data_IF_349507227629
#
_entry.id   IF_349507227629
#
_cell.length_a   1.000
_cell.length_b   1.000
_cell.length_c   1.000
_cell.angle_alpha   90.00
_cell.angle_beta   90.00
_cell.angle_gamma   90.00
#
_symmetry.space_group_name_H-M   'P 1'
#
loop_
_entity.id
_entity.type
_entity.pdbx_description
1 polymer ?
#
# COMPACT_ATOMS: atom_id res chain seq x y z
N UNK A 1 7.33 -2.96 13.54
CA UNK A 1 6.83 -2.17 12.91
C UNK A 1 7.49 -0.74 14.25
N UNK A 2 8.28 -0.49 14.79
CA UNK A 2 8.65 0.28 15.75
C UNK A 2 9.94 1.04 14.70
N UNK A 3 10.61 0.69 14.13
CA UNK A 3 11.61 0.96 13.32
C UNK A 3 10.75 1.82 12.29
N UNK A 4 9.81 2.39 11.77
CA UNK A 4 8.98 2.98 11.25
C UNK A 4 9.08 4.64 11.94
N UNK A 5 8.85 5.09 13.38
CA UNK A 5 8.93 5.96 14.18
C UNK A 5 10.95 6.41 14.11
N UNK A 6 11.97 5.17 13.11
CA UNK A 6 13.42 5.99 12.60
C UNK A 6 13.17 6.75 11.50
N UNK A 7 11.85 6.75 10.88
CA UNK A 7 11.62 7.62 9.43
C UNK A 7 10.76 8.18 10.04
N UNK A 8 10.44 9.17 8.66
CA UNK A 8 9.33 10.66 9.37
C UNK A 8 7.59 9.93 9.05
N UNK A 9 7.82 8.17 9.10
CA UNK A 9 6.51 7.54 9.09
C UNK A 9 6.47 7.50 11.11
N UNK A 10 5.15 6.96 11.25
CA UNK A 10 4.84 6.35 12.92
C UNK A 10 4.06 5.20 12.64
N UNK A 11 4.66 4.53 13.84
CA UNK A 11 3.94 2.90 13.69
C UNK A 11 2.45 2.94 14.50
N UNK A 12 2.04 4.28 15.36
CA UNK A 12 0.85 4.07 16.06
C UNK A 12 -0.17 4.48 14.77
N UNK A 13 0.23 5.25 13.39
CA UNK A 13 -0.54 5.68 12.58
C UNK A 13 -0.32 4.77 11.50
N UNK A 14 0.74 4.04 11.55
CA UNK A 14 0.24 2.43 10.57
C UNK A 14 0.15 1.40 10.74
N UNK A 15 -0.28 1.20 12.22
CA UNK A 15 -1.27 0.51 12.70
C UNK A 15 -2.95 0.89 12.25
N UNK A 16 -3.32 2.10 12.77
CA UNK A 16 -4.34 2.82 12.09
C UNK A 16 -4.63 2.85 10.88
N UNK A 17 -3.93 2.96 9.54
CA UNK A 17 -3.99 3.12 8.33
C UNK A 17 -4.07 2.23 7.81
N UNK A 18 -3.17 1.38 8.02
CA UNK A 18 -2.83 -0.20 7.41
C UNK A 18 -3.65 -1.14 8.24
N UNK A 19 -3.05 -1.64 9.12
CA UNK A 19 -3.41 -2.72 9.78
C UNK A 19 -4.73 -2.53 10.36
N UNK A 20 -5.56 -1.33 10.71
CA UNK A 20 -6.85 -1.66 11.38
C UNK A 20 -7.79 -1.12 9.91
N UNK A 21 -7.11 -0.56 8.99
CA UNK A 21 -8.08 0.50 7.95
C UNK A 21 -7.73 -0.88 7.08
N UNK A 22 -6.63 -0.40 6.29
CA UNK A 22 -6.43 -0.92 5.03
C UNK A 22 -7.15 -2.58 5.10
N UNK A 23 -6.65 -3.25 5.90
CA UNK A 23 -6.86 -4.99 5.40
C UNK A 23 -8.13 -5.34 5.97
N UNK A 24 -9.04 -4.17 6.97
CA UNK A 24 -10.50 -4.29 7.08
C UNK A 24 -11.39 -4.43 5.65
N UNK A 25 -10.68 -3.13 5.17
CA UNK A 25 -11.51 -2.27 4.35
C UNK A 25 -10.74 -1.97 2.99
N UNK A 26 -10.12 -2.69 2.38
CA UNK A 26 -8.88 -3.27 1.28
C UNK A 26 -9.73 -1.76 0.15
N UNK A 27 -9.21 -0.84 -0.73
CA UNK A 27 -10.04 -0.65 -1.35
C UNK A 27 -11.48 0.03 -1.62
N UNK A 28 -11.95 0.18 -0.40
CA UNK A 28 -13.43 0.86 -0.32
C UNK A 28 -12.82 2.52 0.14
N UNK A 29 -13.99 3.01 0.03
CA UNK A 29 -14.48 4.74 0.67
C UNK A 29 -13.89 4.54 1.85
N UNK A 30 -14.05 3.33 2.88
CA UNK A 30 -13.30 3.03 4.38
C UNK A 30 -12.25 2.96 4.32
N UNK A 31 -11.41 2.66 3.32
CA UNK A 31 -9.89 2.59 3.28
C UNK A 31 -9.34 3.89 3.34
N UNK A 32 -8.14 3.95 4.36
CA UNK A 32 -7.92 5.23 4.34
C UNK A 32 -6.71 5.60 3.82
N UNK A 33 -5.98 4.51 3.02
CA UNK A 33 -4.72 4.43 2.30
C UNK A 33 -5.53 5.12 0.54
N UNK A 34 -6.95 4.80 0.37
CA UNK A 34 -7.58 5.39 -0.55
C UNK A 34 -7.86 6.74 -0.62
N UNK A 35 -8.35 7.21 0.81
CA UNK A 35 -8.62 8.48 1.23
C UNK A 35 -7.21 9.53 1.24
N UNK A 36 -6.07 8.41 2.01
CA UNK A 36 -4.73 9.38 1.85
C UNK A 36 -3.75 9.99 1.14
N UNK A 37 -4.22 9.16 -0.12
CA UNK A 37 -3.56 9.78 -1.69
C UNK A 37 -4.27 10.44 -2.35
N UNK A 38 -6.06 10.87 -2.22
CA UNK A 38 -6.64 11.80 -2.86
C UNK A 38 -6.19 13.33 -2.35
N UNK A 39 -6.14 14.27 -3.37
CA UNK A 39 -7.18 14.21 -4.86
C UNK A 39 -5.40 13.88 -5.64
N UNK A 40 -4.51 13.69 -5.29
CA UNK A 40 -3.76 13.54 -5.92
C UNK A 40 -3.30 11.46 -6.73
N UNK A 41 -4.00 10.87 -6.47
CA UNK A 41 -3.88 9.52 -7.15
C UNK A 41 -5.30 9.05 -6.54
N UNK A 42 -6.11 8.92 -7.74
CA UNK A 42 -7.81 8.18 -7.08
C UNK A 42 -7.82 7.15 -7.79
N UNK A 43 -7.93 6.09 -6.73
CA UNK A 43 -8.19 4.78 -7.26
C UNK A 43 -9.62 4.08 -7.72
N UNK A 44 -10.50 4.88 -6.76
CA UNK A 44 -11.91 4.36 -7.07
C UNK A 44 -12.42 5.16 -8.58
N UNK A 45 -13.35 4.41 -9.46
CA UNK A 45 -13.65 4.25 -10.62
C UNK A 45 -14.78 5.22 -10.50
N UNK A 46 -14.70 6.48 -10.22
CA UNK A 46 -15.72 7.74 -10.11
C UNK A 46 -15.49 8.56 -11.38
N UNK A 47 -16.11 9.62 -11.46
CA UNK A 47 -15.68 10.70 -12.43
C UNK A 47 -14.40 11.43 -11.80
N UNK A 48 -13.61 11.41 -13.11
CA UNK A 48 -12.07 12.21 -12.81
C UNK A 48 -12.04 13.16 -13.57
N UNK A 49 -11.36 14.73 -13.34
CA UNK A 49 -10.46 15.08 -14.35
C UNK A 49 -9.64 14.64 -14.85
N UNK A 50 -9.01 14.85 -16.95
CA UNK A 50 -7.57 14.25 -16.82
C UNK A 50 -6.01 14.47 -16.56
N UNK A 51 -6.19 15.34 -15.43
CA UNK A 51 -5.34 15.33 -14.63
C UNK A 51 -5.16 14.73 -13.56
N UNK A 52 -6.16 13.98 -13.01
CA UNK A 52 -5.99 12.75 -11.72
C UNK A 52 -6.08 11.36 -12.77
N UNK A 53 -6.37 11.51 -14.03
CA UNK A 53 -6.49 10.55 -14.53
C UNK A 53 -5.17 9.90 -15.39
N UNK A 54 -4.71 10.97 -16.46
CA UNK A 54 -3.25 10.87 -16.99
C UNK A 54 -2.26 11.35 -16.67
N UNK A 55 -2.21 12.66 -16.10
CA UNK A 55 -0.85 13.88 -15.74
C UNK A 55 -0.49 12.58 -14.34
N UNK A 56 -1.23 12.19 -13.60
CA UNK A 56 -1.32 11.47 -12.68
C UNK A 56 0.11 10.11 -12.62
N UNK A 57 0.04 9.79 -14.13
CA UNK A 57 1.18 8.77 -14.53
C UNK A 57 2.47 9.42 -14.31
N UNK A 58 2.70 11.09 -14.53
CA UNK A 58 3.76 11.79 -14.76
C UNK A 58 4.10 11.88 -13.21
N UNK A 59 3.36 12.45 -12.38
CA UNK A 59 3.64 13.17 -10.77
C UNK A 59 3.65 12.22 -10.17
N UNK A 60 2.89 10.70 -9.94
CA UNK A 60 2.64 10.08 -9.22
C UNK A 60 4.39 9.88 -8.53
N UNK A 61 5.55 10.03 -9.26
CA UNK A 61 6.77 9.62 -8.48
C UNK A 61 7.03 10.34 -7.50
N UNK A 62 6.80 11.75 -7.71
CA UNK A 62 6.65 13.23 -6.97
C UNK A 62 5.82 12.88 -5.96
N UNK A 63 4.66 12.24 -6.19
CA UNK A 63 3.49 12.10 -4.88
C UNK A 63 4.62 11.10 -4.05
N UNK A 64 4.66 10.26 -4.58
CA UNK A 64 5.41 9.13 -3.58
C UNK A 64 6.32 9.68 -2.82
N UNK A 65 8.00 10.32 -3.71
CA UNK A 65 8.95 11.06 -2.90
C UNK A 65 8.35 11.78 -1.75
N UNK A 66 7.22 12.46 -1.47
CA UNK A 66 6.64 13.24 -0.63
C UNK A 66 6.25 12.76 0.21
N UNK A 67 5.36 10.90 0.78
CA UNK A 67 4.63 10.63 1.52
C UNK A 67 5.63 10.56 2.62
N UNK A 68 6.87 10.29 3.25
CA UNK A 68 7.05 10.24 4.09
C UNK A 68 7.10 11.49 5.48
N UNK A 69 7.21 12.72 3.88
CA UNK A 69 7.11 14.22 4.74
C UNK A 69 6.11 14.57 4.85
N UNK A 70 5.19 14.12 4.10
CA UNK A 70 3.16 14.78 4.25
C UNK A 70 3.28 13.98 5.55
N UNK A 71 3.36 12.52 5.98
CA UNK A 71 2.71 12.12 6.90
C UNK A 71 3.17 12.73 8.28
N UNK A 72 4.87 13.17 8.45
CA UNK A 72 5.39 13.41 9.27
C UNK A 72 4.41 15.12 9.30
N UNK A 73 4.53 16.05 8.54
CA UNK A 73 4.03 17.20 8.52
C UNK A 73 2.27 16.92 9.42
N UNK A 74 1.59 15.90 8.67
CA UNK A 74 0.34 15.64 9.28
C UNK A 74 0.31 15.61 10.83
N UNK A 75 1.07 15.03 11.26
CA UNK A 75 1.40 14.85 12.61
C UNK A 75 1.44 16.15 13.91
N UNK A 76 2.04 16.83 12.86
CA UNK A 76 2.75 18.30 13.57
C UNK A 76 1.39 18.76 13.65
N UNK A 77 0.53 19.04 12.78
CA UNK A 77 -0.28 19.67 11.94
C UNK A 77 -1.15 19.22 13.33
N UNK A 78 -1.56 17.87 13.35
CA UNK A 78 -2.84 17.69 13.56
C UNK A 78 -2.41 17.58 15.58
N UNK A 79 -1.31 17.72 16.24
CA UNK A 79 -0.87 18.11 17.06
C UNK A 79 -1.04 19.09 17.56
N UNK A 80 -1.03 19.94 17.01
CA UNK A 80 -1.05 21.90 17.18
C UNK A 80 -2.53 21.99 17.18
N UNK A 81 -3.24 21.50 16.24
CA UNK A 81 -4.58 22.21 15.91
C UNK A 81 -5.63 21.46 17.19
N UNK A 82 -5.05 19.97 17.39
CA UNK A 82 -5.71 19.50 18.50
C UNK A 82 -5.15 19.87 20.18
N UNK A 83 -4.54 20.89 20.05
CA UNK A 83 -3.74 21.05 21.41
C UNK A 83 -3.44 20.05 22.12
N UNK A 84 -2.82 18.97 21.33
CA UNK A 84 -1.89 17.15 21.75
C UNK A 84 -0.46 18.10 22.76
N UNK A 85 -0.24 17.03 22.97
CA UNK A 85 1.46 17.08 23.24
C UNK A 85 2.47 16.65 22.20
N UNK A 86 3.15 17.02 21.17
CA UNK A 86 3.81 16.80 20.39
C UNK A 86 4.81 15.55 21.05
N UNK A 87 4.58 14.54 20.25
CA UNK A 87 4.93 12.74 20.81
C UNK A 87 6.33 13.06 20.22
N UNK A 88 7.16 12.39 21.39
CA UNK A 88 8.47 12.19 21.13
C UNK A 88 9.04 11.59 20.21
N UNK A 89 7.72 10.76 19.84
CA UNK A 89 8.34 9.48 18.45
C UNK A 89 8.75 10.55 17.50
N UNK A 90 8.16 11.94 17.49
CA UNK A 90 8.91 12.48 15.92
C UNK A 90 10.46 13.11 16.38
N UNK A 91 10.47 12.67 17.13
CA UNK A 91 12.20 13.68 17.12
C UNK A 91 13.25 12.16 16.98
N UNK A 92 12.49 10.71 16.87
CA UNK A 92 13.29 9.54 16.52
C UNK A 92 14.28 9.62 15.21
N UNK A 93 13.14 10.27 14.03
CA UNK A 93 14.41 10.58 12.48
C UNK A 93 15.33 11.34 12.86
N UNK A 94 15.62 12.16 13.43
CA UNK A 94 16.67 13.01 13.82
C UNK A 94 17.33 12.29 14.46
N UNK A 95 17.13 11.35 15.76
CA UNK A 95 18.31 10.48 15.90
C UNK A 95 19.64 9.89 14.65
N UNK A 96 18.77 9.47 13.62
CA UNK A 96 20.25 9.41 12.15
C UNK A 96 20.40 10.09 12.40
N UNK A 97 19.83 11.23 11.91
CA UNK A 97 20.51 12.77 11.34
C UNK A 97 21.87 12.90 12.54
N UNK A 98 21.49 12.85 13.51
CA UNK A 98 22.35 13.46 14.86
C UNK A 98 23.60 12.09 14.56
N UNK A 99 23.13 10.82 13.90
CA UNK A 99 24.32 9.72 14.18
C UNK A 99 25.43 10.18 12.99
N UNK A 100 24.52 10.68 12.07
CA UNK A 100 25.72 10.71 11.22
C UNK A 100 26.30 12.03 10.96
N UNK A 101 25.89 12.81 12.08
CA UNK A 101 27.13 14.05 12.20
C UNK A 101 27.73 13.74 13.43
N UNK A 102 27.42 12.66 14.68
CA UNK A 102 28.46 12.44 15.28
C UNK A 102 29.30 11.57 15.37
N UNK A 103 29.01 10.50 13.86
CA UNK A 103 29.96 9.50 13.95
C UNK A 103 30.56 9.68 12.72
N UNK A 104 30.93 10.18 11.89
CA UNK A 104 31.28 10.77 10.67
C UNK A 104 31.87 11.95 10.94
N UNK A 105 33.18 12.12 10.06
CA UNK A 105 34.17 13.29 9.79
C UNK A 105 33.46 14.62 8.88
N UNK A 106 32.10 14.11 8.38
CA UNK A 106 31.26 15.22 7.38
C UNK A 106 31.23 16.05 7.38
N UNK A 107 30.85 17.41 6.54
CA UNK A 107 29.98 18.49 6.90
C UNK A 107 28.51 18.21 7.54
N UNK A 108 27.97 19.28 8.46
CA UNK A 108 26.84 19.02 9.07
C UNK A 108 25.63 19.60 7.60
N UNK A 109 25.94 19.93 6.73
CA UNK A 109 25.58 20.15 5.41
C UNK A 109 25.29 18.86 4.55
N UNK A 110 26.04 18.26 4.38
CA UNK A 110 26.57 16.91 3.81
C UNK A 110 25.67 15.87 4.31
N UNK A 111 25.69 15.65 5.90
CA UNK A 111 24.96 14.65 7.06
C UNK A 111 23.09 14.95 6.93
N UNK A 112 22.74 16.43 6.81
CA UNK A 112 21.49 17.13 6.01
C UNK A 112 20.61 16.45 5.22
N UNK A 113 21.79 16.75 3.74
CA UNK A 113 21.61 16.56 2.06
C UNK A 113 21.21 15.20 2.30
N UNK A 114 22.21 14.17 2.72
CA UNK A 114 21.75 12.50 3.13
C UNK A 114 21.12 12.29 3.75
N UNK A 115 20.65 12.81 4.84
CA UNK A 115 19.26 12.43 5.60
C UNK A 115 18.34 12.52 4.67
N UNK A 116 18.39 13.34 4.24
CA UNK A 116 17.04 14.01 3.06
C UNK A 116 17.17 13.14 1.87
N UNK A 117 17.90 12.75 1.55
CA UNK A 117 18.37 12.05 0.19
C UNK A 117 17.88 10.19 0.52
N UNK A 118 17.75 9.80 1.66
CA UNK A 118 17.93 8.41 2.28
C UNK A 118 16.57 8.48 2.54
N UNK A 119 15.66 9.79 3.36
CA UNK A 119 14.28 9.82 3.32
C UNK A 119 13.27 9.78 2.35
N UNK A 120 13.92 10.77 0.98
CA UNK A 120 12.99 10.71 -0.17
C UNK A 120 13.40 8.71 -1.28
N UNK A 121 14.56 8.92 -0.79
CA UNK A 121 14.53 7.56 -1.82
C UNK A 121 13.68 6.43 -1.11
N UNK A 122 13.69 6.48 0.69
CA UNK A 122 12.84 5.38 0.64
C UNK A 122 11.31 5.63 0.77
N UNK A 123 11.06 7.08 0.69
CA UNK A 123 9.73 7.36 0.48
C UNK A 123 8.95 6.90 -0.86
N UNK A 124 9.87 7.08 -1.86
CA UNK A 124 9.93 6.75 -3.55
C UNK A 124 10.13 5.13 -3.36
N UNK A 125 10.48 4.31 -3.06
CA UNK A 125 10.29 2.99 -2.92
C UNK A 125 9.47 2.07 -2.33
N UNK A 126 9.24 3.10 -1.61
CA UNK A 126 8.08 2.84 -0.36
C UNK A 126 6.58 3.17 -0.93
N UNK A 127 6.54 4.32 -2.01
CA UNK A 127 5.38 4.72 -2.65
C UNK A 127 5.35 3.36 -3.48
N UNK A 128 6.65 3.05 -4.43
CA UNK A 128 6.30 2.08 -5.56
C UNK A 128 5.79 0.51 -5.01
N UNK A 129 6.30 0.27 -3.51
CA UNK A 129 6.29 -1.20 -3.26
C UNK A 129 4.70 -0.92 -2.39
N UNK A 130 4.31 -0.02 -1.89
CA UNK A 130 3.19 0.25 -0.42
C UNK A 130 1.74 0.50 -1.75
N UNK A 131 2.33 1.28 -2.42
CA UNK A 131 0.92 1.84 -3.62
C UNK A 131 0.45 0.55 -4.73
N UNK A 132 2.14 0.67 -5.26
CA UNK A 132 1.63 -0.88 -6.31
C UNK A 132 2.08 -2.05 -6.13
N UNK A 133 1.96 -2.57 -4.94
CA UNK A 133 2.22 -3.84 -4.48
C UNK A 133 0.34 -4.26 -4.79
N UNK A 134 0.34 -5.31 -5.18
CA UNK A 134 -1.21 -6.07 -5.51
C UNK A 134 -2.65 -5.47 -5.16
N UNK A 135 -2.50 -4.33 -4.82
CA UNK A 135 -3.83 -3.68 -4.50
C UNK A 135 -4.32 -2.76 -6.26
N UNK A 136 -4.04 -2.58 -6.80
CA UNK A 136 -4.71 -1.42 -7.89
C UNK A 136 -4.48 -2.10 -9.50
N UNK A 137 -5.51 -2.62 -9.69
CA UNK A 137 -5.35 -2.96 -11.04
C UNK A 137 -7.02 -3.08 -11.42
N UNK A 138 -7.34 -2.56 -13.05
CA UNK A 138 -9.09 -2.90 -12.90
C UNK A 138 -9.66 -3.96 -13.02
N UNK A 139 -9.22 -5.58 -12.85
CA UNK A 139 -9.64 -6.80 -12.62
C UNK A 139 -9.56 -7.14 -11.29
N UNK A 140 -8.95 -5.95 -9.86
CA UNK A 140 -9.10 -6.15 -8.96
C UNK A 140 -10.27 -5.12 -8.36
N UNK A 141 -10.76 -5.81 -7.34
CA UNK A 141 -11.87 -4.97 -6.48
C UNK A 141 -11.84 -3.70 -6.21
N UNK A 142 -12.47 -2.58 -6.70
CA UNK A 142 -12.38 -1.28 -5.70
C UNK A 142 -14.11 -0.81 -5.53
N UNK A 143 -14.52 -0.29 -4.52
CA UNK A 143 -16.16 0.28 -4.76
C UNK A 143 -16.01 1.00 -5.46
N UNK A 144 -16.89 0.94 -6.04
CA UNK A 144 -17.58 1.37 -7.18
C UNK A 144 -17.92 -0.02 -8.60
N UNK A 145 -17.19 -0.23 -8.43
CA UNK A 145 -17.06 -1.84 -8.93
C UNK A 145 -18.40 -2.87 -8.94
N UNK A 146 -18.76 -3.41 -9.93
CA UNK A 146 -19.75 -4.58 -8.97
C UNK A 146 -19.29 -5.73 -8.27
N UNK A 147 -19.79 -5.68 -7.30
CA UNK A 147 -19.28 -6.61 -6.13
C UNK A 147 -19.72 -8.26 -6.90
N UNK A 148 -19.33 -9.30 -6.17
CA UNK A 148 -20.24 -10.68 -6.38
C UNK A 148 -21.18 -10.63 -5.26
N UNK A 149 -22.45 -11.56 -6.14
CA UNK A 149 -23.68 -12.03 -5.18
C UNK A 149 -23.22 -11.62 -3.49
N UNK A 150 -24.33 -11.04 -2.67
CA UNK A 150 -23.97 -11.01 -1.07
C UNK A 150 -24.03 -12.49 -0.48
N UNK A 151 -24.91 -13.36 -1.50
CA UNK A 151 -24.94 -14.71 -0.93
C UNK A 151 -23.92 -15.58 -1.05
N UNK A 152 -22.64 -14.47 -1.86
CA UNK A 152 -21.29 -15.44 -2.21
C UNK A 152 -20.30 -14.63 -1.57
N UNK A 153 -20.30 -13.82 -1.06
CA UNK A 153 -19.42 -13.05 -0.43
C UNK A 153 -19.40 -12.71 1.01
N UNK A 154 -18.09 -13.06 1.52
CA UNK A 154 -17.69 -13.04 3.05
C UNK A 154 -16.49 -12.28 2.58
N UNK A 155 -15.68 -11.97 4.21
CA UNK A 155 -14.57 -11.44 4.37
C UNK A 155 -13.29 -11.87 4.07
N UNK A 156 -13.23 -13.24 3.85
CA UNK A 156 -12.04 -14.03 2.96
C UNK A 156 -12.10 -13.64 1.63
N UNK A 157 -13.10 -14.08 1.45
CA UNK A 157 -14.07 -13.26 -0.58
C UNK A 157 -13.34 -11.94 -0.81
N UNK A 158 -13.54 -11.56 -0.03
CA UNK A 158 -13.42 -9.87 -0.69
C UNK A 158 -12.04 -9.66 -0.35
N UNK A 159 -11.17 -10.09 0.53
CA UNK A 159 -9.65 -10.00 0.48
C UNK A 159 -9.12 -9.99 -0.40
N UNK A 160 -9.48 -11.95 -1.10
CA UNK A 160 -9.08 -12.37 -2.02
C UNK A 160 -9.14 -11.33 -3.71
N UNK A 161 -10.69 -10.54 -3.76
CA UNK A 161 -11.43 -9.76 -4.72
C UNK A 161 -10.50 -8.29 -4.87
N UNK A 162 -9.98 -8.13 -3.37
CA UNK A 162 -9.22 -6.34 -3.28
C UNK A 162 -7.76 -6.56 -3.42
N UNK A 163 -6.93 -7.67 -3.44
CA UNK A 163 -5.81 -7.96 -3.51
C UNK A 163 -5.24 -8.82 -5.17
N UNK A 164 -4.44 -8.88 -5.69
CA UNK A 164 -3.53 -9.87 -6.25
C UNK A 164 -2.30 -10.31 -6.19
N UNK A 165 -1.94 -11.80 -5.78
CA UNK A 165 -0.35 -12.33 -5.66
C UNK A 165 0.53 -11.88 -6.77
N UNK A 166 2.22 -11.64 -7.25
CA UNK A 166 2.67 -11.47 -7.84
C UNK A 166 4.04 -12.82 -8.03
N UNK A 167 3.57 -13.77 -8.85
CA UNK A 167 4.32 -14.87 -8.90
C UNK A 167 5.87 -14.70 -9.08
N UNK A 168 6.26 -13.93 -9.62
CA UNK A 168 7.71 -13.20 -9.97
C UNK A 168 8.27 -12.77 -8.64
N UNK A 169 7.58 -12.30 -7.63
CA UNK A 169 8.32 -12.22 -6.46
C UNK A 169 7.79 -12.55 -5.04
N UNK A 170 7.18 -14.08 -5.40
CA UNK A 170 6.51 -14.84 -4.47
C UNK A 170 7.73 -15.92 -4.93
N UNK A 171 8.46 -16.11 -5.69
CA UNK A 171 9.63 -17.05 -6.15
C UNK A 171 10.58 -16.96 -5.12
N UNK A 172 11.16 -15.72 -4.75
CA UNK A 172 12.02 -15.59 -3.96
C UNK A 172 11.87 -14.55 -2.34
N UNK A 173 11.87 -15.27 -1.34
CA UNK A 173 11.78 -15.34 0.09
C UNK A 173 12.46 -13.45 0.00
N UNK A 174 13.54 -13.13 -0.48
CA UNK A 174 14.27 -11.52 0.04
C UNK A 174 13.12 -10.72 -0.93
N UNK A 175 12.76 -11.10 -1.92
CA UNK A 175 11.81 -10.65 -2.72
C UNK A 175 10.19 -10.26 -2.29
N UNK A 176 9.95 -11.35 -1.63
CA UNK A 176 8.70 -11.16 -0.18
C UNK A 176 8.68 -10.27 0.51
N UNK A 177 10.35 -10.46 1.43
CA UNK A 177 10.10 -9.37 2.38
C UNK A 177 10.41 -7.84 2.14
N UNK A 178 10.99 -7.76 0.87
CA UNK A 178 11.10 -6.42 0.35
C UNK A 178 10.01 -5.68 -0.14
N UNK A 179 9.19 -6.04 -1.21
CA UNK A 179 8.70 -6.30 -2.13
C UNK A 179 7.12 -6.36 -2.02
N UNK A 180 6.75 -6.33 -0.27
CA UNK A 180 5.38 -7.01 0.18
C UNK A 180 4.58 -8.24 -0.82
N UNK A 181 5.64 -9.42 -0.99
CA UNK A 181 4.77 -11.02 -1.40
C UNK A 181 4.20 -11.80 -0.57
N UNK A 182 3.42 -12.53 -1.12
CA UNK A 182 2.06 -13.62 -0.53
C UNK A 182 1.59 -12.62 0.16
N UNK A 183 0.86 -11.77 -0.50
CA UNK A 183 0.08 -10.10 -0.43
C UNK A 183 -1.27 -10.99 0.16
N UNK A 184 -1.75 -11.88 -0.53
CA UNK A 184 -3.30 -12.58 -0.26
C UNK A 184 -3.10 -12.85 0.82
N UNK A 185 -2.38 -13.77 1.75
CA UNK A 185 -2.19 -14.46 2.51
C UNK A 185 -1.56 -13.32 3.78
N UNK A 186 -1.25 -12.11 3.63
CA UNK A 186 -0.65 -10.64 4.11
C UNK A 186 -1.84 -10.03 4.76
N UNK A 187 -2.96 -10.03 4.04
CA UNK A 187 -4.56 -9.52 4.18
C UNK A 187 -5.37 -10.21 4.67
N UNK A 188 -5.01 -11.82 4.48
CA UNK A 188 -6.03 -12.73 5.39
C UNK A 188 -5.18 -12.95 6.63
N UNK A 189 -4.14 -12.60 7.41
CA UNK A 189 -3.24 -12.94 8.26
C UNK A 189 -2.20 -11.72 8.46
N UNK A 190 -2.66 -10.49 8.71
CA UNK A 190 -1.69 -9.26 9.13
C UNK A 190 -0.74 -9.60 10.03
N UNK A 191 -0.88 -10.19 10.87
CA UNK A 191 -0.45 -10.35 12.09
C UNK A 191 0.56 -11.57 12.01
N UNK A 192 0.24 -12.88 11.31
CA UNK A 192 1.86 -13.43 11.26
C UNK A 192 2.55 -12.37 10.25
N UNK A 193 3.64 -13.10 11.00
CA UNK A 193 4.97 -12.62 10.11
C UNK A 193 4.97 -13.31 8.77
N UNK A 194 5.90 -12.01 7.90
CA UNK A 194 5.82 -11.87 6.53
C UNK A 194 6.61 -13.88 5.92
N UNK A 195 7.56 -13.80 6.74
CA UNK A 195 8.49 -14.97 6.92
C UNK A 195 7.76 -16.28 7.02
N UNK A 196 6.60 -16.41 7.44
CA UNK A 196 5.72 -17.47 7.69
C UNK A 196 4.40 -17.64 6.93
N UNK A 197 3.87 -16.93 6.20
CA UNK A 197 3.20 -16.90 5.11
C UNK A 197 3.20 -18.29 4.08
N UNK A 198 4.11 -18.24 3.40
CA UNK A 198 4.29 -19.06 2.47
C UNK A 198 3.97 -20.49 3.33
N UNK A 199 4.05 -20.72 4.45
CA UNK A 199 3.61 -22.40 4.99
C UNK A 199 2.02 -22.65 4.90
N UNK A 200 1.01 -21.04 4.62
CA UNK A 200 -0.20 -21.12 4.81
C UNK A 200 -0.78 -21.49 3.44
N UNK A 201 -0.35 -21.48 2.30
CA UNK A 201 -0.29 -21.97 0.89
C UNK A 201 -1.26 -23.40 1.07
N UNK A 202 -0.46 -24.36 1.74
CA UNK A 202 -1.31 -25.36 1.56
C UNK A 202 -3.35 -25.36 1.85
N UNK A 203 -3.43 -25.23 2.99
CA UNK A 203 -4.43 -25.08 3.51
C UNK A 203 -5.39 -23.73 3.21
N UNK A 204 -4.68 -22.88 2.16
CA UNK A 204 -5.20 -21.55 1.98
C UNK A 204 -5.87 -22.18 0.42
N UNK A 205 -5.12 -23.29 -0.37
CA UNK A 205 -5.58 -23.15 -1.82
C UNK A 205 -6.65 -24.47 -1.31
N UNK A 206 -6.60 -25.11 -0.36
CA UNK A 206 -8.02 -26.44 0.28
C UNK A 206 -9.01 -25.48 0.50
N UNK A 207 -8.61 -24.45 0.83
CA UNK A 207 -9.87 -23.30 1.33
C UNK A 207 -10.69 -22.55 0.09
N UNK A 208 -9.71 -22.17 -0.48
CA UNK A 208 -10.40 -21.94 -1.98
C UNK A 208 -11.22 -23.17 -2.63
N UNK A 209 -11.01 -24.20 -3.03
CA UNK A 209 -11.28 -25.53 -2.86
C UNK A 209 -13.13 -25.17 -2.65
N UNK A 210 -12.69 -25.52 -1.39
CA UNK A 210 -14.08 -25.70 -0.85
C UNK A 210 -14.99 -24.87 -1.23
N UNK A 211 -14.88 -23.86 -1.55
CA UNK A 211 -15.14 -21.78 -1.65
C UNK A 211 -15.58 -21.77 -3.11
N UNK A 212 -14.94 -22.91 -3.93
CA UNK A 212 -15.12 -22.64 -5.21
C UNK A 212 -14.50 -21.68 -6.05
N UNK A 213 -13.54 -20.92 -5.05
CA UNK A 213 -12.44 -19.95 -5.31
C UNK A 213 -11.72 -20.43 -6.44
N UNK A 214 -11.07 -19.94 -7.68
CA UNK A 214 -9.93 -19.28 -8.26
C UNK A 214 -9.19 -18.66 -7.86
N UNK A 215 -8.16 -19.05 -7.49
CA UNK A 215 -6.81 -18.05 -6.86
C UNK A 215 -6.06 -17.93 -8.08
N UNK A 216 -5.30 -16.70 -8.49
CA UNK A 216 -4.60 -16.39 -10.06
C UNK A 216 -3.64 -15.65 -9.04
N UNK A 217 -2.60 -15.50 -10.18
CA UNK A 217 -1.78 -14.75 -9.65
C UNK A 217 -1.17 -13.98 -10.75
N UNK A 218 -0.55 -12.85 -10.39
CA UNK A 218 -0.33 -11.95 -11.80
C UNK A 218 1.63 -11.85 -11.63
N UNK A 219 2.00 -10.96 -12.54
CA UNK A 219 3.43 -10.51 -12.18
C UNK A 219 3.61 -8.94 -11.81
N UNK A 220 4.37 -8.66 -11.10
CA UNK A 220 4.88 -7.20 -10.75
C UNK A 220 5.06 -6.18 -11.72
N UNK A 221 4.96 -6.50 -13.37
CA UNK A 221 4.67 -5.57 -14.76
C UNK A 221 3.27 -5.34 -14.64
N UNK A 222 3.12 -6.64 -15.22
CA UNK A 222 1.16 -6.14 -14.77
C UNK A 222 0.38 -5.98 -14.05
N UNK A 223 0.84 -5.64 -12.94
CA UNK A 223 0.37 -5.03 -11.91
C UNK A 223 0.84 -3.72 -12.17
N UNK A 224 2.08 -3.30 -11.95
CA UNK A 224 2.33 -1.60 -12.17
C UNK A 224 1.67 -0.84 -13.35
N UNK A 225 1.34 -2.08 -14.54
CA UNK A 225 0.68 -1.28 -15.46
C UNK A 225 -1.00 -1.19 -15.60
N UNK A 226 -1.28 -2.30 -14.54
CA UNK A 226 -2.66 -1.87 -13.99
C UNK A 226 -3.01 -1.01 -13.28
N UNK A 227 -1.76 -0.58 -12.23
CA UNK A 227 -2.29 0.30 -11.33
C UNK A 227 -2.58 1.91 -12.49
N UNK A 228 -1.48 2.11 -13.19
CA UNK A 228 -2.02 3.48 -14.46
C UNK A 228 -2.96 3.12 -15.02
N UNK A 229 -3.43 2.24 -15.08
CA UNK A 229 -4.87 1.86 -16.04
C UNK A 229 -6.15 1.96 -14.90
N UNK A 230 -5.88 1.78 -13.74
CA UNK A 230 -6.71 2.27 -12.94
C UNK A 230 -7.08 3.54 -12.09
N UNK A 231 -5.85 4.13 -12.28
CA UNK A 231 -5.68 5.81 -12.19
C UNK A 231 -6.36 6.42 -13.89
N UNK A 232 -6.44 5.80 -14.37
CA UNK A 232 -7.02 6.57 -15.25
C UNK A 232 -8.79 6.01 -15.80
N UNK A 233 -9.13 4.78 -14.99
CA UNK A 233 -10.75 4.63 -14.94
C UNK A 233 -11.38 5.40 -14.29
N UNK A 234 -12.76 5.81 -14.75
CA UNK A 234 -13.30 6.66 -14.24
C UNK A 234 -15.17 5.73 -14.39
N UNK A 235 -14.84 4.44 -14.70
CA UNK A 235 -16.26 4.28 -14.74
C UNK A 235 -15.99 2.55 -14.07
N UNK A 236 -17.13 1.88 -13.17
CA UNK A 236 -17.09 0.81 -12.76
C UNK A 236 -16.42 -0.16 -13.68
N UNK A 237 -16.27 -1.43 -13.02
CA UNK A 237 -15.60 -2.40 -13.68
C UNK A 237 -17.72 -3.38 -13.55
N UNK A 238 -18.46 -3.68 -14.47
CA UNK A 238 -19.43 -4.19 -15.04
C UNK A 238 -19.24 -5.48 -14.47
N UNK A 239 -18.30 -6.01 -14.43
CA UNK A 239 -17.95 -7.82 -14.27
C UNK A 239 -17.53 -8.13 -12.72
N UNK A 240 -18.31 -9.03 -12.05
CA UNK A 240 -17.54 -9.21 -10.65
C UNK A 240 -15.87 -10.00 -10.76
N UNK A 241 -15.28 -9.59 -10.04
CA UNK A 241 -14.11 -10.61 -9.71
C UNK A 241 -14.57 -11.91 -9.61
N UNK A 242 -13.49 -12.86 -10.54
CA UNK A 242 -13.49 -14.37 -10.74
C UNK A 242 -14.90 -14.70 -11.58
N UNK A 243 -15.40 -14.00 -12.41
CA UNK A 243 -15.98 -14.03 -13.76
C UNK A 243 -15.21 -14.56 -14.93
N UNK A 244 -15.11 -16.00 -15.18
CA UNK A 244 -14.23 -16.37 -16.45
C UNK A 244 -15.09 -15.68 -17.47
N UNK A 245 -14.35 -14.93 -18.04
CA UNK A 245 -15.09 -14.10 -19.08
C UNK A 245 -15.12 -15.05 -20.19
N UNK A 246 -16.26 -15.00 -20.96
CA UNK A 246 -16.44 -16.13 -22.03
C UNK A 246 -15.34 -15.91 -23.39
N UNK A 247 -14.84 -16.36 -23.27
CA UNK A 247 -13.76 -16.36 -24.63
C UNK A 247 -14.36 -16.82 -25.74
#
# INVERSE_FOLDING_TARGET
MYYFDFTMMRHKEWRISHALSHHLYTNTVYDLEISALEPFLQYLPTEKSLIFRFASWIYSPIVYAFVYIAFYLKAIIQSLILGEKIPLSLLLPFTVLGAMIAFTNESVIFCTIMFFWIIITSSIYFGIVGVNAAHHHPDIFHDGDTPRPKDQMDWGIFQIDAVRDRKDINSSYFLVLTNFGDHTLHHLFPTIDHGYLQYLYPEFFETCQEFGIRYETTTQLELVKGQYRQLAKHKPNPFPPGHIQPT
#
